data_IF_683919253757
#
_entry.id   IF_683919253757
#
_cell.length_a   1.000
_cell.length_b   1.000
_cell.length_c   1.000
_cell.angle_alpha   90.00
_cell.angle_beta   90.00
_cell.angle_gamma   90.00
#
_symmetry.space_group_name_H-M   'P 1'
#
loop_
_entity.id
_entity.type
_entity.pdbx_description
1 polymer ?
#
# COMPACT_ATOMS: atom_id res chain seq x y z
N UNK A 1 -41.04 11.76 -23.24
CA UNK A 1 -40.01 12.54 -22.00
C UNK A 1 -38.94 11.96 -21.98
N UNK A 2 -37.79 12.81 -22.75
CA UNK A 2 -36.25 11.96 -21.82
C UNK A 2 -36.65 12.70 -20.65
N UNK A 3 -36.29 11.36 -19.39
CA UNK A 3 -35.96 11.54 -18.50
C UNK A 3 -34.69 12.47 -18.91
N UNK A 4 -34.36 13.53 -18.09
CA UNK A 4 -33.10 14.06 -17.77
C UNK A 4 -32.71 13.78 -16.69
N UNK A 5 -32.00 12.94 -16.53
CA UNK A 5 -31.03 12.53 -15.50
C UNK A 5 -29.72 13.47 -15.63
N UNK A 6 -30.11 14.51 -14.66
CA UNK A 6 -28.84 14.97 -13.71
C UNK A 6 -27.88 13.97 -13.57
N UNK A 7 -26.64 14.76 -13.96
CA UNK A 7 -25.48 14.20 -14.17
C UNK A 7 -25.04 13.93 -12.61
N UNK A 8 -24.42 13.12 -11.60
CA UNK A 8 -24.27 12.72 -9.80
C UNK A 8 -23.34 14.03 -10.03
N UNK A 9 -23.63 14.91 -8.48
CA UNK A 9 -22.51 15.73 -8.16
C UNK A 9 -22.09 15.23 -6.49
N UNK A 10 -21.08 15.15 -6.60
CA UNK A 10 -19.96 14.91 -5.76
C UNK A 10 -21.28 15.74 -4.34
N UNK A 11 -21.17 14.47 -2.94
CA UNK A 11 -21.50 15.50 -1.63
C UNK A 11 -21.10 15.93 -0.88
N UNK A 12 -19.54 16.87 -0.89
CA UNK A 12 -19.04 17.48 -0.27
C UNK A 12 -18.70 18.84 -1.51
N UNK A 13 -18.17 18.73 -2.22
CA UNK A 13 -17.75 20.13 -3.22
C UNK A 13 -19.17 20.37 -3.89
N UNK A 14 -20.33 19.52 -4.43
CA UNK A 14 -21.11 20.07 -4.99
C UNK A 14 -20.73 20.09 -6.66
N UNK A 15 -19.70 19.65 -7.08
CA UNK A 15 -18.69 19.78 -8.23
C UNK A 15 -19.10 18.55 -9.00
N UNK A 16 -19.29 18.37 -10.58
CA UNK A 16 -19.00 17.50 -11.32
C UNK A 16 -18.34 16.62 -10.94
N UNK A 17 -18.28 14.73 -11.06
CA UNK A 17 -17.74 14.02 -10.92
C UNK A 17 -16.92 13.60 -11.71
N UNK A 18 -15.86 14.53 -12.11
CA UNK A 18 -14.64 14.83 -13.27
C UNK A 18 -14.00 15.23 -12.72
N UNK A 19 -12.73 14.73 -13.43
CA UNK A 19 -11.42 15.54 -13.20
C UNK A 19 -11.09 15.90 -14.29
N UNK A 20 -10.62 17.30 -14.00
CA UNK A 20 -10.05 18.64 -15.00
C UNK A 20 -8.35 17.74 -15.47
N UNK A 21 -8.25 17.28 -17.27
CA UNK A 21 -7.38 16.84 -17.69
C UNK A 21 -6.70 18.19 -18.20
N UNK A 22 -5.01 18.52 -17.98
CA UNK A 22 -4.48 19.20 -18.56
C UNK A 22 -4.59 19.62 -20.62
N UNK A 23 -4.02 20.06 -21.04
CA UNK A 23 -3.93 20.30 -22.24
C UNK A 23 -5.48 19.67 -23.30
N UNK A 24 -6.23 20.50 -23.41
CA UNK A 24 -7.68 19.92 -24.42
C UNK A 24 -7.70 18.50 -24.31
N UNK A 25 -7.89 18.18 -23.54
CA UNK A 25 -7.61 16.45 -23.24
C UNK A 25 -9.36 16.14 -22.52
N UNK A 26 -10.31 15.54 -23.25
CA UNK A 26 -11.44 15.38 -22.33
C UNK A 26 -11.50 14.82 -20.48
N UNK A 27 -12.33 15.26 -20.03
CA UNK A 27 -12.21 15.53 -18.77
C UNK A 27 -12.74 13.89 -18.49
N UNK A 28 -11.70 13.21 -17.17
CA UNK A 28 -12.42 12.16 -17.23
C UNK A 28 -13.01 11.68 -15.85
N UNK A 29 -13.57 10.27 -15.24
CA UNK A 29 -14.71 10.57 -14.51
C UNK A 29 -13.72 10.46 -13.28
N UNK A 30 -14.28 10.63 -11.73
CA UNK A 30 -13.92 10.87 -10.80
C UNK A 30 -15.09 10.54 -10.10
N UNK A 31 -15.73 9.14 -10.01
CA UNK A 31 -17.45 8.78 -9.15
C UNK A 31 -17.22 8.07 -8.49
N UNK A 32 -16.74 8.22 -7.17
CA UNK A 32 -16.90 6.93 -6.47
C UNK A 32 -19.03 7.03 -5.78
N UNK A 33 -19.37 5.64 -6.14
CA UNK A 33 -20.44 5.55 -5.98
C UNK A 33 -20.03 4.73 -4.37
N UNK A 34 -21.19 5.44 -2.91
CA UNK A 34 -21.21 4.58 -1.80
C UNK A 34 -22.12 3.47 -2.31
N UNK A 35 -22.66 2.30 -1.25
CA UNK A 35 -23.83 1.78 -1.27
C UNK A 35 -25.31 2.13 -1.07
N UNK A 36 -24.88 3.16 -0.63
CA UNK A 36 -26.24 4.40 -0.49
C UNK A 36 -26.21 4.95 -1.54
N UNK A 37 -26.16 4.59 -2.74
CA UNK A 37 -26.04 5.55 -4.04
C UNK A 37 -25.55 7.02 -4.12
N UNK A 38 -24.78 7.55 -2.57
CA UNK A 38 -24.08 8.95 -2.54
C UNK A 38 -22.52 8.64 -3.59
N UNK A 39 -22.77 9.96 -4.30
CA UNK A 39 -21.61 10.14 -5.10
C UNK A 39 -20.30 11.33 -4.72
N UNK A 40 -19.30 10.74 -4.26
CA UNK A 40 -18.42 11.22 -4.18
C UNK A 40 -16.79 11.28 -5.27
N UNK A 41 -16.39 12.42 -5.25
CA UNK A 41 -14.78 12.97 -5.90
C UNK A 41 -14.24 11.67 -4.77
N UNK A 42 -13.03 10.77 -5.06
CA UNK A 42 -12.55 9.64 -4.42
C UNK A 42 -11.47 10.74 -3.55
N UNK A 43 -10.56 12.13 -3.47
CA UNK A 43 -10.67 12.45 -2.70
C UNK A 43 -11.18 13.43 -1.65
N UNK A 44 -12.61 13.85 -1.90
CA UNK A 44 -13.35 14.22 -1.17
C UNK A 44 -13.91 13.28 -0.15
N UNK A 45 -13.88 12.08 -0.78
CA UNK A 45 -14.66 10.90 0.03
C UNK A 45 -13.60 10.24 1.55
N UNK A 46 -11.84 10.46 0.98
CA UNK A 46 -10.95 10.36 1.78
C UNK A 46 -10.59 11.74 2.82
N UNK A 47 -11.04 12.60 2.65
CA UNK A 47 -11.34 13.65 3.20
C UNK A 47 -12.15 13.42 4.42
N UNK A 48 -13.57 12.57 4.32
CA UNK A 48 -14.33 11.93 5.07
C UNK A 48 -13.84 10.61 5.84
N UNK A 49 -12.34 9.81 5.90
CA UNK A 49 -12.05 8.66 6.14
C UNK A 49 -12.68 8.99 7.58
N UNK A 50 -11.85 9.45 8.52
CA UNK A 50 -12.10 9.67 9.57
C UNK A 50 -13.67 9.04 10.52
N UNK A 51 -14.48 9.89 10.02
CA UNK A 51 -16.04 9.60 9.92
C UNK A 51 -16.19 8.37 9.65
N UNK A 52 -16.42 8.04 8.22
CA UNK A 52 -16.92 6.75 7.85
C UNK A 52 -16.15 5.15 8.75
N UNK A 53 -14.79 5.35 8.73
CA UNK A 53 -14.09 4.34 9.49
C UNK A 53 -14.49 4.46 11.18
N UNK A 54 -15.05 5.27 11.59
CA UNK A 54 -15.31 5.50 13.16
C UNK A 54 -17.31 5.05 13.09
N UNK A 55 -17.91 5.53 12.60
CA UNK A 55 -19.23 5.50 12.18
C UNK A 55 -19.56 4.13 11.23
N UNK A 56 -19.01 3.94 10.69
CA UNK A 56 -19.07 3.38 9.59
C UNK A 56 -21.12 3.70 8.84
N UNK A 57 -21.05 4.95 8.42
CA UNK A 57 -22.14 5.47 7.46
C UNK A 57 -21.77 6.75 6.91
N UNK A 58 -22.31 6.68 5.86
CA UNK A 58 -22.25 7.69 4.79
C UNK A 58 -22.14 9.24 5.64
N UNK A 59 -21.36 10.24 5.39
CA UNK A 59 -21.28 11.28 6.02
C UNK A 59 -22.32 12.53 5.35
N UNK A 60 -22.90 12.03 4.14
CA UNK A 60 -24.23 12.82 3.69
C UNK A 60 -25.56 12.32 3.78
N UNK A 61 -25.86 11.19 4.12
CA UNK A 61 -26.92 11.02 4.28
C UNK A 61 -27.25 9.64 5.77
N UNK A 62 -26.17 9.11 6.51
CA UNK A 62 -26.08 8.51 7.54
C UNK A 62 -26.84 7.15 7.48
N UNK A 63 -26.81 6.59 6.30
CA UNK A 63 -26.64 5.20 5.52
C UNK A 63 -25.65 4.37 5.97
N UNK A 64 -26.07 3.36 6.82
CA UNK A 64 -24.79 2.37 6.99
C UNK A 64 -24.65 1.98 6.37
N UNK A 65 -23.26 1.88 5.84
CA UNK A 65 -22.84 1.24 5.05
C UNK A 65 -22.44 -0.11 4.42
N UNK A 66 -21.77 -0.71 5.41
CA UNK A 66 -20.99 -1.96 5.36
C UNK A 66 -21.97 -3.03 5.19
N UNK A 67 -21.13 -4.37 4.28
CA UNK A 67 -22.28 -5.56 3.86
C UNK A 67 -21.58 -6.56 4.60
N UNK A 68 -22.14 -7.40 5.06
CA UNK A 68 -21.51 -8.54 5.79
C UNK A 68 -21.63 -9.71 5.09
N UNK A 69 -20.50 -10.12 4.00
CA UNK A 69 -20.46 -11.00 3.44
C UNK A 69 -19.77 -12.20 3.97
N UNK A 70 -20.26 -12.84 4.56
CA UNK A 70 -19.44 -14.33 5.02
C UNK A 70 -18.55 -14.71 3.69
N UNK A 71 -17.15 -14.84 3.81
CA UNK A 71 -16.45 -14.64 2.98
C UNK A 71 -16.15 -16.27 2.67
N UNK A 72 -15.79 -16.80 1.97
CA UNK A 72 -15.54 -18.50 1.47
C UNK A 72 -14.28 -18.78 2.78
N UNK A 73 -14.10 -19.49 3.63
CA UNK A 73 -13.38 -19.90 4.32
C UNK A 73 -11.88 -20.41 3.38
N UNK A 74 -11.22 -19.62 3.34
CA UNK A 74 -10.08 -19.59 2.76
C UNK A 74 -9.19 -20.16 3.42
N UNK A 75 -8.40 -21.11 3.48
CA UNK A 75 -7.46 -21.90 4.07
C UNK A 75 -6.43 -21.78 4.10
N UNK A 76 -6.00 -20.69 3.22
CA UNK A 76 -4.70 -19.95 3.68
C UNK A 76 -3.76 -19.59 4.47
N UNK A 77 -3.25 -20.91 5.20
CA UNK A 77 -2.83 -20.62 6.30
C UNK A 77 -1.60 -19.67 6.61
N UNK A 78 -0.94 -19.55 5.35
CA UNK A 78 0.54 -18.50 5.24
C UNK A 78 -0.22 -17.59 5.18
N UNK A 79 -1.15 -16.33 4.66
CA UNK A 79 -1.37 -15.30 4.67
C UNK A 79 -2.67 -15.19 5.10
N UNK A 80 -2.58 -14.53 6.39
CA UNK A 80 -4.01 -14.73 7.00
C UNK A 80 -5.18 -13.27 6.66
N UNK A 81 -5.83 -13.93 5.31
CA UNK A 81 -6.94 -13.43 5.00
C UNK A 81 -7.87 -13.14 6.92
N UNK A 82 -8.19 -11.73 6.86
CA UNK A 82 -9.66 -12.26 7.92
C UNK A 82 -10.64 -12.80 7.52
N UNK A 83 -11.29 -13.32 8.39
CA UNK A 83 -12.19 -14.71 7.72
C UNK A 83 -13.80 -13.91 8.22
N UNK A 84 -13.61 -12.45 8.45
CA UNK A 84 -15.05 -12.17 8.33
C UNK A 84 -14.64 -10.05 7.98
N UNK A 85 -14.39 -9.76 7.08
CA UNK A 85 -13.80 -8.21 6.98
C UNK A 85 -15.04 -7.65 6.97
N UNK A 86 -15.61 -6.79 7.80
CA UNK A 86 -16.79 -5.46 7.27
C UNK A 86 -16.08 -5.26 6.30
N UNK A 87 -16.80 -4.87 5.07
CA UNK A 87 -16.84 -4.15 3.74
C UNK A 87 -17.51 -3.45 3.59
N UNK A 88 -16.87 -2.06 2.47
CA UNK A 88 -17.88 -1.02 2.46
C UNK A 88 -17.76 -1.55 0.40
N UNK A 89 -18.38 -2.25 -0.28
CA UNK A 89 -18.21 -2.70 -1.15
C UNK A 89 -18.52 -1.01 -2.37
N UNK A 90 -17.98 -0.92 -2.85
CA UNK A 90 -18.42 0.73 -3.63
C UNK A 90 -18.39 0.22 -5.29
N UNK A 91 -19.01 1.18 -5.84
CA UNK A 91 -18.14 1.10 -7.86
C UNK A 91 -17.35 2.80 -7.98
N UNK A 92 -16.37 2.64 -8.58
CA UNK A 92 -15.21 3.92 -9.33
C UNK A 92 -15.30 3.95 -10.48
N UNK A 93 -15.77 4.80 -10.83
CA UNK A 93 -15.49 5.47 -12.58
C UNK A 93 -14.21 6.24 -12.29
N UNK A 94 -12.97 5.59 -12.92
CA UNK A 94 -12.00 6.53 -13.35
C UNK A 94 -11.24 6.60 -14.59
N UNK A 95 -9.82 7.27 -14.82
CA UNK A 95 -9.27 6.66 -16.12
C UNK A 95 -9.00 5.87 -16.67
N UNK A 96 -9.06 4.79 -15.48
CA UNK A 96 -8.67 3.53 -15.46
C UNK A 96 -9.71 2.59 -16.03
N UNK A 97 -10.92 2.65 -15.80
CA UNK A 97 -12.10 2.56 -16.51
C UNK A 97 -13.33 2.20 -14.90
N UNK A 98 -14.38 1.28 -14.68
CA UNK A 98 -15.21 1.49 -14.00
C UNK A 98 -14.45 -0.28 -12.95
N UNK A 99 -14.80 0.42 -11.38
CA UNK A 99 -14.46 -1.19 -11.01
C UNK A 99 -15.71 -1.24 -9.93
N UNK A 100 -16.15 -2.12 -10.02
CA UNK A 100 -17.58 -2.90 -9.21
C UNK A 100 -17.10 -3.52 -8.53
N UNK A 101 -17.76 -3.37 -6.98
CA UNK A 101 -17.36 -4.12 -5.57
C UNK A 101 -16.55 -3.92 -5.12
N UNK A 102 -15.11 -2.40 -5.19
CA UNK A 102 -14.36 -1.99 -4.61
C UNK A 102 -14.84 -1.72 -3.13
N UNK A 103 -13.97 -3.14 -2.47
CA UNK A 103 -14.04 -2.83 -0.82
C UNK A 103 -12.66 -1.24 -0.99
N UNK A 104 -13.84 -0.02 -0.07
CA UNK A 104 -13.68 1.12 -0.05
C UNK A 104 -12.69 1.20 1.47
N UNK A 105 -13.43 0.47 2.21
CA UNK A 105 -12.77 0.29 4.09
C UNK A 105 -11.51 0.33 4.17
N UNK A 106 -10.64 -0.85 3.55
CA UNK A 106 -9.14 -0.84 3.99
C UNK A 106 -8.98 0.55 4.26
N UNK A 107 -8.71 1.50 2.65
CA UNK A 107 -8.32 2.79 2.35
C UNK A 107 -8.89 3.92 3.18
N UNK A 108 -10.10 3.77 3.37
CA UNK A 108 -10.61 4.89 4.54
C UNK A 108 -10.23 4.97 6.01
N UNK A 109 -10.04 3.14 6.21
CA UNK A 109 -9.70 2.88 7.59
C UNK A 109 -7.76 3.32 7.98
N UNK A 110 -7.23 3.38 6.77
CA UNK A 110 -5.59 3.81 6.24
C UNK A 110 -5.66 5.20 6.74
N UNK A 111 -6.33 5.81 5.91
CA UNK A 111 -6.25 7.35 5.48
C UNK A 111 -7.03 8.25 6.83
N UNK A 112 -7.94 7.82 7.77
CA UNK A 112 -8.28 7.66 9.01
C UNK A 112 -6.86 7.69 10.22
N UNK A 113 -6.80 6.81 10.20
CA UNK A 113 -5.47 6.66 11.06
C UNK A 113 -4.17 7.68 10.62
N UNK A 114 -3.48 7.63 8.95
CA UNK A 114 -2.79 8.37 9.18
C UNK A 114 -3.21 9.92 9.10
N UNK A 115 -4.21 10.57 9.31
CA UNK A 115 -4.65 11.66 9.86
C UNK A 115 -4.39 11.95 11.23
N UNK A 116 -4.45 10.46 11.96
CA UNK A 116 -4.02 11.26 13.16
C UNK A 116 -2.59 10.92 13.49
N UNK A 117 -1.54 10.34 12.24
CA UNK A 117 -0.22 9.73 12.67
C UNK A 117 0.47 10.53 11.39
N UNK A 118 0.64 11.47 11.21
CA UNK A 118 1.27 12.24 9.85
C UNK A 118 2.78 11.75 9.61
N UNK A 119 3.18 11.42 10.92
CA UNK A 119 4.59 10.78 10.92
C UNK A 119 4.98 9.27 10.43
N UNK A 120 3.85 8.51 10.02
CA UNK A 120 3.65 7.01 9.34
C UNK A 120 2.98 7.44 8.23
N UNK A 121 2.65 8.58 7.73
CA UNK A 121 2.26 8.45 6.00
C UNK A 121 3.41 8.53 4.97
N UNK A 122 4.79 8.88 5.29
CA UNK A 122 5.48 8.95 4.34
C UNK A 122 6.36 7.40 4.97
N UNK A 123 6.56 6.48 5.93
CA UNK A 123 6.59 5.19 5.87
C UNK A 123 5.98 4.24 5.38
N UNK A 124 4.45 4.74 5.47
CA UNK A 124 3.56 3.72 4.84
C UNK A 124 3.74 3.63 3.52
N UNK A 125 3.64 5.23 2.48
CA UNK A 125 3.94 5.30 1.44
C UNK A 125 5.36 4.69 0.97
N UNK A 126 6.30 4.37 1.62
CA UNK A 126 6.93 3.72 1.03
C UNK A 126 6.78 2.43 0.90
N UNK A 127 6.47 1.47 2.36
CA UNK A 127 6.21 0.08 1.71
C UNK A 127 4.94 -0.11 0.93
N UNK A 128 4.33 0.53 0.53
CA UNK A 128 3.32 0.42 -0.76
C UNK A 128 4.30 0.46 -2.04
N UNK A 129 5.14 1.80 -2.07
CA UNK A 129 5.76 1.44 -3.39
C UNK A 129 6.60 0.33 -3.34
N UNK A 130 7.20 -0.14 -2.32
CA UNK A 130 8.01 -1.15 -2.45
C UNK A 130 6.68 -2.66 -2.97
N UNK A 131 5.97 -2.66 -1.99
CA UNK A 131 4.91 -3.69 -2.16
C UNK A 131 4.32 -3.99 -3.86
N UNK A 132 4.21 -2.31 -4.40
CA UNK A 132 3.55 -2.36 -5.94
C UNK A 132 5.00 -2.61 -6.76
N UNK A 133 6.17 -2.40 -6.38
CA UNK A 133 7.05 -2.68 -7.25
C UNK A 133 7.60 -1.41 -8.10
N UNK A 134 7.35 -0.23 -7.35
CA UNK A 134 7.79 1.25 -7.36
C UNK A 134 8.59 1.55 -7.08
N UNK A 135 9.38 1.21 -7.54
CA UNK A 135 11.38 1.10 -7.65
C UNK A 135 11.63 2.39 -7.30
N UNK A 136 11.23 3.20 -8.29
CA UNK A 136 11.26 4.98 -9.17
C UNK A 136 10.88 5.99 -7.72
N UNK A 137 9.95 5.32 -7.37
CA UNK A 137 9.03 6.24 -6.66
C UNK A 137 9.62 6.04 -4.95
N UNK A 138 9.78 4.87 -4.80
CA UNK A 138 10.44 4.30 -3.47
C UNK A 138 11.66 5.11 -3.11
N UNK A 139 12.62 5.25 -4.59
CA UNK A 139 13.87 6.13 -4.07
C UNK A 139 13.99 7.34 -3.92
N UNK A 140 12.96 7.75 -4.86
CA UNK A 140 12.55 9.22 -4.62
C UNK A 140 11.91 9.61 -3.47
N UNK A 141 11.44 9.44 -2.81
CA UNK A 141 10.71 9.33 -1.70
C UNK A 141 12.29 9.45 -0.30
N UNK A 142 12.54 8.43 -0.45
CA UNK A 142 13.66 8.31 0.22
C UNK A 142 14.98 9.28 0.14
N UNK A 143 15.03 9.91 -1.05
CA UNK A 143 15.89 11.19 -1.54
C UNK A 143 15.39 11.96 -0.49
N UNK A 144 13.91 12.55 -1.16
CA UNK A 144 13.46 13.33 -0.60
C UNK A 144 13.32 13.46 1.07
N UNK A 145 12.97 12.52 1.71
CA UNK A 145 13.52 12.30 3.60
C UNK A 145 14.59 12.24 3.74
N UNK A 146 15.88 12.30 3.47
CA UNK A 146 16.97 12.35 3.58
C UNK A 146 17.19 13.74 3.40
N UNK A 147 16.86 14.47 2.09
CA UNK A 147 16.87 15.90 1.94
C UNK A 147 16.18 17.20 3.32
N UNK A 148 15.41 16.58 3.37
CA UNK A 148 14.48 16.83 4.90
C UNK A 148 15.22 17.07 6.24
N UNK A 149 15.91 16.08 5.89
CA UNK A 149 16.70 15.56 7.34
C UNK A 149 15.65 14.75 8.08
N UNK A 150 14.97 13.23 8.03
CA UNK A 150 14.35 12.55 8.31
C UNK A 150 15.15 11.14 8.48
N UNK A 151 15.07 10.58 9.09
CA UNK A 151 15.94 9.52 9.44
C UNK A 151 15.30 8.47 8.59
N UNK A 152 15.91 8.16 7.35
CA UNK A 152 15.49 7.05 6.07
C UNK A 152 15.72 5.99 6.52
N UNK A 153 16.40 5.49 7.97
CA UNK A 153 17.00 4.27 9.05
C UNK A 153 15.02 3.63 9.14
N UNK A 154 14.67 4.52 9.71
CA UNK A 154 13.28 4.14 10.75
C UNK A 154 12.65 3.89 9.51
N UNK A 155 12.68 5.02 8.34
CA UNK A 155 11.53 4.50 6.77
C UNK A 155 11.86 3.00 6.60
N UNK A 156 13.01 2.48 6.29
CA UNK A 156 13.40 1.06 6.39
C UNK A 156 13.03 0.56 7.04
N UNK A 157 13.07 0.39 8.40
CA UNK A 157 12.81 -0.33 9.32
C UNK A 157 11.28 -0.34 9.99
N UNK A 158 10.91 0.50 9.73
CA UNK A 158 9.26 0.64 9.42
C UNK A 158 8.17 -0.56 9.61
N UNK A 159 7.86 -0.91 10.91
CA UNK A 159 6.76 -1.92 11.02
C UNK A 159 5.49 -1.87 10.84
N UNK A 160 4.76 -2.14 10.01
CA UNK A 160 3.32 -2.00 9.78
C UNK A 160 2.17 -1.78 11.15
N UNK A 161 1.59 -1.03 11.09
CA UNK A 161 0.37 -1.11 12.38
C UNK A 161 -0.71 -1.28 11.81
N UNK A 162 -1.46 -1.02 10.81
CA UNK A 162 -2.29 -1.28 9.90
C UNK A 162 -2.28 -2.77 9.23
N UNK A 163 -1.38 -2.69 8.52
CA UNK A 163 -1.22 -4.24 7.65
C UNK A 163 -1.81 -5.48 8.40
N UNK A 164 -2.29 -6.64 7.93
CA UNK A 164 -2.52 -8.20 8.64
C UNK A 164 -1.86 -8.80 7.98
N UNK A 165 -0.88 -9.96 8.43
CA UNK A 165 -0.74 -9.40 9.94
C UNK A 165 0.61 -8.15 10.02
N UNK A 166 -0.30 -7.53 10.89
CA UNK A 166 0.51 -6.45 11.43
C UNK A 166 2.49 -6.83 11.61
N UNK A 167 3.05 -5.67 11.48
CA UNK A 167 4.43 -5.64 12.56
C UNK A 167 5.13 -5.85 10.93
N UNK A 168 4.85 -6.33 9.69
CA UNK A 168 5.58 -5.98 8.24
C UNK A 168 6.63 -5.19 8.10
N UNK A 169 7.33 -5.37 7.52
CA UNK A 169 8.54 -4.32 6.73
C UNK A 169 8.02 -4.36 5.48
N UNK A 170 8.88 -3.38 4.81
CA UNK A 170 8.62 -3.68 3.26
C UNK A 170 8.86 -4.25 2.69
N UNK A 171 10.36 -5.39 2.90
CA UNK A 171 10.43 -6.39 2.63
C UNK A 171 9.54 -7.39 2.97
N UNK A 172 9.30 -7.39 3.91
CA UNK A 172 7.66 -7.99 3.95
C UNK A 172 6.85 -8.18 2.68
N UNK A 173 6.53 -6.94 2.21
CA UNK A 173 5.51 -6.96 1.58
C UNK A 173 5.61 -7.01 -0.17
N UNK A 174 7.40 -6.77 -0.66
CA UNK A 174 7.75 -6.96 -1.60
C UNK A 174 7.97 -8.53 -1.86
N UNK A 175 8.50 -9.47 -0.55
CA UNK A 175 8.19 -10.98 -0.84
C UNK A 175 7.13 -11.09 -0.86
N UNK A 176 6.05 -10.81 -0.63
CA UNK A 176 4.82 -11.41 -0.63
C UNK A 176 3.83 -11.25 -1.84
N UNK A 177 4.16 -9.71 -2.71
CA UNK A 177 3.35 -9.25 -3.69
C UNK A 177 4.62 -9.80 -4.79
N UNK A 178 5.51 -10.36 -4.44
CA UNK A 178 6.38 -10.94 -5.46
C UNK A 178 7.41 -9.98 -6.39
N UNK A 179 7.89 -8.71 -6.26
CA UNK A 179 8.60 -7.69 -6.74
C UNK A 179 10.29 -8.13 -6.23
N UNK A 180 11.10 -8.81 -7.11
CA UNK A 180 12.07 -9.07 -7.09
C UNK A 180 12.97 -7.75 -6.62
N UNK A 181 12.89 -7.06 -7.17
CA UNK A 181 13.78 -5.57 -7.91
C UNK A 181 13.39 -4.86 -6.35
N UNK A 182 12.63 -4.77 -6.22
CA UNK A 182 11.73 -4.25 -4.76
C UNK A 182 12.82 -4.72 -3.58
N UNK A 183 13.00 -6.61 -3.50
CA UNK A 183 13.72 -7.32 -2.50
C UNK A 183 15.14 -7.02 -2.96
N UNK A 184 15.83 -6.64 -3.82
CA UNK A 184 17.08 -6.29 -4.15
C UNK A 184 17.87 -5.30 -3.63
N UNK A 185 16.30 -4.05 -3.86
CA UNK A 185 16.71 -2.65 -3.57
C UNK A 185 16.47 -2.82 -1.43
N UNK A 186 16.00 -3.32 -1.38
CA UNK A 186 15.85 -3.57 0.32
C UNK A 186 16.74 -4.26 0.96
N UNK A 187 17.26 -5.00 0.25
CA UNK A 187 18.05 -6.13 1.09
C UNK A 187 19.85 -5.32 0.57
N UNK A 188 20.19 -4.08 -0.46
CA UNK A 188 21.11 -3.56 -0.45
C UNK A 188 20.79 -2.46 0.27
N UNK A 189 19.96 -1.41 0.84
CA UNK A 189 19.84 -0.33 1.77
C UNK A 189 19.86 -1.01 3.32
N UNK A 190 18.74 -1.84 3.49
CA UNK A 190 18.65 -2.57 4.57
C UNK A 190 19.34 -3.41 5.36
N UNK A 191 20.12 -3.96 4.81
CA UNK A 191 20.80 -5.33 5.18
C UNK A 191 22.28 -5.35 5.08
N UNK A 192 23.16 -4.31 5.92
CA UNK A 192 24.34 -3.48 4.98
C UNK A 192 25.50 -4.99 5.43
N UNK A 193 25.38 -5.69 6.54
CA UNK A 193 26.28 -7.48 6.84
C UNK A 193 25.85 -8.66 5.40
N UNK A 194 24.82 -8.30 4.32
CA UNK A 194 25.20 -9.35 3.49
C UNK A 194 26.18 -8.80 2.25
N UNK A 195 26.99 -9.72 2.17
CA UNK A 195 28.29 -9.07 1.15
C UNK A 195 27.70 -8.70 -0.43
N UNK A 196 28.84 -7.76 -0.76
CA UNK A 196 27.62 -7.46 -1.81
C UNK A 196 28.07 -8.50 -3.24
N UNK A 197 28.90 -9.76 -3.24
CA UNK A 197 29.14 -10.47 -4.27
C UNK A 197 28.14 -11.71 -4.04
N UNK A 198 26.94 -11.52 -3.08
CA UNK A 198 25.48 -11.82 -2.99
C UNK A 198 24.37 -11.53 -3.79
N UNK A 199 24.65 -10.14 -4.47
CA UNK A 199 23.48 -9.74 -5.23
C UNK A 199 24.30 -9.47 -6.85
N UNK A 200 22.72 -10.05 -7.44
CA UNK A 200 23.24 -9.56 -9.16
C UNK A 200 23.89 -8.72 -9.75
N UNK A 201 24.50 -8.60 -10.87
CA UNK A 201 25.37 -7.69 -10.91
C UNK A 201 24.13 -6.38 -11.57
N UNK A 202 22.83 -6.86 -12.13
CA UNK A 202 22.06 -5.89 -12.81
C UNK A 202 21.78 -4.93 -10.87
N UNK A 203 21.13 -5.51 -10.02
CA UNK A 203 21.03 -4.46 -8.98
C UNK A 203 22.07 -4.10 -8.61
N UNK A 204 23.10 -4.40 -8.58
CA UNK A 204 24.24 -3.41 -8.11
C UNK A 204 24.22 -2.18 -9.19
N UNK A 205 24.03 -2.27 -10.10
CA UNK A 205 24.37 -1.43 -11.65
C UNK A 205 23.13 -0.19 -11.53
N UNK A 206 21.99 -0.98 -10.70
CA UNK A 206 20.88 0.03 -10.56
C UNK A 206 21.46 0.82 -9.75
N UNK A 207 21.66 0.18 -8.35
CA UNK A 207 21.54 0.80 -7.21
C UNK A 207 23.29 2.31 -7.21
N UNK A 208 24.18 2.00 -7.81
CA UNK A 208 25.16 3.15 -8.47
C UNK A 208 24.16 3.26 -9.44
N UNK A 209 23.30 3.29 -10.41
CA UNK A 209 23.16 4.63 -11.22
C UNK A 209 22.51 5.38 -10.68
N UNK A 210 22.10 5.27 -9.56
CA UNK A 210 20.74 5.57 -8.52
C UNK A 210 21.51 6.67 -7.84
N UNK A 211 22.64 6.38 -7.67
CA UNK A 211 23.57 6.70 -6.16
C UNK A 211 23.04 6.70 -4.40
N UNK A 212 22.76 5.25 -5.02
CA UNK A 212 21.81 4.61 -3.59
C UNK A 212 23.79 4.07 -2.45
N UNK A 213 23.26 4.33 -1.26
CA UNK A 213 24.50 4.05 -0.44
C UNK A 213 23.36 3.16 0.68
N UNK A 214 24.51 2.17 0.54
CA UNK A 214 23.98 1.40 1.78
C UNK A 214 23.90 1.89 3.67
N UNK A 215 22.52 1.39 3.84
CA UNK A 215 22.93 1.87 5.69
C UNK A 215 23.96 1.62 6.49
N UNK A 216 24.73 2.22 7.15
CA UNK A 216 25.77 2.37 7.98
C UNK A 216 25.59 -0.03 9.07
N UNK A 217 26.63 0.07 9.11
CA UNK A 217 26.41 -0.85 9.73
C UNK A 217 26.57 -0.62 11.51
N UNK A 218 25.73 -1.66 12.18
CA UNK A 218 25.77 -1.45 13.44
C UNK A 218 23.91 -0.98 13.39
N UNK A 219 22.58 -1.52 13.34
CA UNK A 219 21.82 -1.70 13.17
C UNK A 219 21.02 -3.28 13.33
N UNK A 220 19.50 -2.55 13.45
CA UNK A 220 18.96 -3.93 12.97
C UNK A 220 19.00 -4.30 11.68
N UNK A 221 19.35 -5.99 11.13
CA UNK A 221 18.96 -6.31 9.52
C UNK A 221 17.53 -6.32 9.38
N UNK A 222 17.89 -5.67 8.22
CA UNK A 222 15.75 -6.10 7.99
C UNK A 222 15.45 -7.21 7.43
N UNK A 223 16.27 -8.19 7.36
CA UNK A 223 16.22 -9.16 7.11
C UNK A 223 16.01 -10.24 8.37
N UNK A 224 16.10 -10.12 9.76
CA UNK A 224 15.83 -10.26 10.88
C UNK A 224 14.58 -9.81 11.39
N UNK A 225 13.97 -8.75 10.96
CA UNK A 225 12.76 -8.21 11.29
C UNK A 225 11.54 -9.22 11.41
N UNK A 226 10.91 -9.58 12.08
CA UNK A 226 9.17 -10.29 12.34
C UNK A 226 8.10 -9.56 12.75
N UNK A 227 6.82 -10.24 11.67
CA UNK A 227 5.79 -9.62 11.96
C UNK A 227 5.23 -9.86 13.41
N UNK A 228 4.19 -9.80 13.70
CA UNK A 228 3.44 -10.35 15.08
C UNK A 228 3.37 -11.54 15.40
N UNK A 229 3.68 -12.31 14.28
CA UNK A 229 3.13 -13.76 14.33
C UNK A 229 4.84 -14.62 14.41
N UNK A 230 6.07 -13.55 14.28
CA UNK A 230 7.23 -14.28 14.44
C UNK A 230 7.80 -14.47 13.44
N UNK A 231 7.45 -14.08 12.01
CA UNK A 231 7.52 -14.88 10.86
C UNK A 231 8.41 -13.60 9.72
N UNK A 232 9.75 -14.08 9.84
CA UNK A 232 10.30 -13.38 8.27
C UNK A 232 10.27 -12.84 7.27
N UNK A 233 10.75 -12.34 6.51
CA UNK A 233 10.74 -12.56 5.11
C UNK A 233 11.35 -13.41 4.24
N UNK A 234 12.10 -14.35 5.19
CA UNK A 234 12.04 -15.85 4.86
C UNK A 234 11.60 -16.50 5.07
N UNK A 235 10.61 -16.94 5.82
CA UNK A 235 9.48 -17.53 6.09
C UNK A 235 8.39 -17.09 5.14
N UNK A 236 7.79 -16.24 4.74
CA UNK A 236 7.30 -15.98 3.57
C UNK A 236 7.62 -16.14 2.10
N UNK A 237 9.10 -16.03 1.99
CA UNK A 237 9.55 -16.48 1.21
C UNK A 237 9.51 -18.28 0.52
N UNK A 238 9.74 -18.37 1.91
CA UNK A 238 9.64 -20.11 1.97
C UNK A 238 7.99 -20.65 1.72
N UNK A 239 8.01 -20.23 2.04
CA UNK A 239 5.70 -20.52 2.14
C UNK A 239 5.21 -20.19 0.63
N UNK A 240 5.93 -19.21 -0.21
CA UNK A 240 5.68 -19.02 -1.92
C UNK A 240 6.68 -19.22 -2.89
N UNK A 241 7.29 -20.76 -2.32
CA UNK A 241 7.96 -21.64 -3.56
C UNK A 241 6.99 -22.14 -4.29
N UNK A 242 7.53 -22.09 -5.46
CA UNK A 242 8.97 -22.10 -5.97
C UNK A 242 9.12 -20.79 -6.65
N UNK A 243 8.73 -19.74 -6.16
CA UNK A 243 9.00 -18.11 -6.75
C UNK A 243 10.15 -17.40 -5.91
N UNK A 244 10.55 -17.74 -5.18
CA UNK A 244 11.66 -17.06 -3.71
C UNK A 244 12.80 -18.43 -3.93
N UNK A 245 12.63 -19.24 -4.80
CA UNK A 245 13.74 -20.77 -4.32
C UNK A 245 14.96 -20.22 -4.70
N UNK A 246 15.36 -19.41 -5.85
CA UNK A 246 16.26 -19.04 -5.82
C UNK A 246 17.55 -18.08 -4.58
N UNK A 247 16.48 -17.41 -4.30
CA UNK A 247 16.87 -16.47 -3.16
C UNK A 247 16.80 -16.92 -1.80
N UNK A 248 16.52 -18.07 -1.80
CA UNK A 248 16.11 -19.13 -0.52
C UNK A 248 17.33 -19.97 -0.74
N UNK A 249 17.52 -20.22 -1.65
CA UNK A 249 18.90 -21.72 -1.99
C UNK A 249 19.98 -20.31 -2.13
N UNK A 250 20.23 -19.20 -2.61
CA UNK A 250 21.60 -18.46 -1.86
C UNK A 250 21.48 -17.92 -0.67
N UNK A 251 20.70 -17.93 0.26
CA UNK A 251 20.79 -17.72 1.46
C UNK A 251 20.65 -16.14 2.09
N UNK A 252 19.75 -15.35 0.44
CA UNK A 252 20.15 -14.11 0.70
C UNK A 252 19.01 -13.12 1.83
N UNK A 253 18.06 -14.15 2.08
CA UNK A 253 17.29 -13.08 3.10
C UNK A 253 17.36 -14.06 4.60
N UNK A 254 18.26 -14.85 5.06
CA UNK A 254 18.68 -15.35 6.35
C UNK A 254 19.51 -14.42 7.08
N UNK A 255 18.55 -13.41 7.55
CA UNK A 255 19.87 -12.94 8.72
C UNK A 255 21.06 -13.41 9.52
#
# INVERSE_FOLDING_TARGET
MASSSRAPICKVCTDPLLTPVEDDEPAVPDDLTLPCGCHYHWQCLLDQATHIALNLTCPSCDAYLPVNRAGPSVTNAVFLTPQSQTQILTRYASDAGVEEDYDILPTLTEEAYLESHPEERRTRAFQTMCGEGDILGAVELLSDAASEGDDVRAILLYRDSLGQPRGKTALHYAVEKGHEEAVWLLLFLGSPALPLDSFPEEALGAARGMGLDRMPAGGEDLRAAQDETGRTPEDYARALSPRWDRLLGAGVLRA
#
